data_IF_258564352483
#
_entry.id   IF_258564352483
#
_cell.length_a   1.000
_cell.length_b   1.000
_cell.length_c   1.000
_cell.angle_alpha   90.00
_cell.angle_beta   90.00
_cell.angle_gamma   90.00
#
_symmetry.space_group_name_H-M   'P 1'
#
loop_
_entity.id
_entity.type
_entity.pdbx_description
1 polymer ?
#
# COMPACT_ATOMS: atom_id res chain seq x y z
N UNK A 1 12.73 18.63 -9.37
CA UNK A 1 11.35 18.50 -8.99
C UNK A 1 10.53 17.34 -9.19
N UNK A 2 9.74 16.51 -8.02
CA UNK A 2 8.65 15.99 -8.66
C UNK A 2 7.34 16.61 -8.98
N UNK A 3 7.33 16.32 -10.34
CA UNK A 3 5.60 16.27 -11.27
C UNK A 3 4.86 14.84 -11.05
N UNK A 4 3.77 14.69 -10.67
CA UNK A 4 2.39 14.08 -11.00
C UNK A 4 2.72 13.44 -12.55
N UNK A 5 2.68 12.22 -13.55
CA UNK A 5 2.20 12.34 -14.64
C UNK A 5 0.78 12.17 -14.56
N UNK A 6 0.02 12.59 -15.54
CA UNK A 6 -1.49 12.39 -15.55
C UNK A 6 -1.59 11.56 -16.46
N UNK A 7 -2.85 10.67 -15.70
CA UNK A 7 -3.14 9.51 -15.90
C UNK A 7 -4.40 9.46 -16.95
N UNK A 8 -4.35 8.87 -17.80
CA UNK A 8 -5.87 8.98 -19.17
C UNK A 8 -6.94 8.47 -18.17
N UNK A 9 -7.86 8.59 -17.98
CA UNK A 9 -9.55 8.36 -17.48
C UNK A 9 -9.53 7.11 -18.29
N UNK A 10 -10.05 6.94 -20.01
CA UNK A 10 -10.19 6.14 -20.18
C UNK A 10 -9.30 4.98 -20.24
N UNK A 11 -8.15 4.90 -20.07
CA UNK A 11 -6.98 3.94 -19.59
C UNK A 11 -7.55 3.45 -18.00
N UNK A 12 -7.58 4.13 -17.12
CA UNK A 12 -8.51 4.26 -16.15
C UNK A 12 -9.47 3.53 -15.71
N UNK A 13 -10.61 3.07 -16.56
CA UNK A 13 -12.08 2.96 -16.63
C UNK A 13 -11.73 1.65 -16.92
N UNK A 14 -10.76 1.31 -18.08
CA UNK A 14 -10.87 -0.19 -18.88
C UNK A 14 -9.72 -0.90 -18.29
N UNK A 15 -8.92 -0.67 -16.97
CA UNK A 15 -8.40 -1.55 -16.10
C UNK A 15 -9.41 -1.67 -15.23
N UNK A 16 -10.17 -0.94 -14.28
CA UNK A 16 -10.95 -1.44 -13.69
C UNK A 16 -12.16 -2.59 -13.89
N UNK A 17 -12.78 -1.90 -15.34
CA UNK A 17 -13.76 -3.27 -15.64
C UNK A 17 -12.94 -4.41 -15.97
N UNK A 18 -11.87 -4.39 -16.50
CA UNK A 18 -10.85 -5.59 -16.85
C UNK A 18 -10.61 -6.56 -15.30
N UNK A 19 -10.70 -5.99 -14.06
CA UNK A 19 -10.78 -6.45 -12.91
C UNK A 19 -11.94 -7.00 -12.66
N UNK A 20 -13.08 -6.70 -12.65
CA UNK A 20 -14.35 -6.65 -12.65
C UNK A 20 -15.13 -5.52 -11.11
N UNK A 21 -14.52 -4.36 -11.37
CA UNK A 21 -14.64 -3.49 -10.75
C UNK A 21 -15.20 -2.49 -11.38
N UNK A 22 -16.09 -1.96 -11.01
CA UNK A 22 -17.04 -0.61 -11.37
C UNK A 22 -15.71 1.14 -11.19
N UNK A 23 -16.30 1.86 -12.17
CA UNK A 23 -15.36 2.88 -11.86
C UNK A 23 -16.27 4.59 -11.69
N UNK A 24 -15.95 5.28 -11.06
CA UNK A 24 -16.56 6.46 -10.84
C UNK A 24 -15.26 7.67 -10.21
N UNK A 25 -15.26 8.84 -11.66
CA UNK A 25 -14.67 9.76 -11.45
C UNK A 25 -14.70 10.68 -10.38
N UNK A 26 -14.19 10.88 -9.55
CA UNK A 26 -14.42 11.98 -8.31
C UNK A 26 -13.95 13.46 -8.29
N UNK A 27 -14.93 14.38 -9.15
CA UNK A 27 -14.67 15.74 -9.40
C UNK A 27 -14.19 16.68 -8.10
N UNK A 28 -13.65 17.32 -8.53
CA UNK A 28 -13.49 18.70 -7.60
C UNK A 28 -14.16 18.86 -6.52
N UNK A 29 -14.47 19.16 -4.96
CA UNK A 29 -15.43 19.11 -4.12
C UNK A 29 -15.98 18.22 -4.20
N UNK A 30 -16.26 17.08 -4.92
CA UNK A 30 -17.20 16.01 -4.56
C UNK A 30 -16.35 14.77 -3.38
N UNK A 31 -17.72 13.99 -2.62
CA UNK A 31 -16.72 12.97 -1.31
C UNK A 31 -17.37 11.70 -1.90
N UNK A 32 -17.15 10.97 -2.12
CA UNK A 32 -16.95 9.60 -2.27
C UNK A 32 -16.74 9.05 -0.82
N UNK A 33 -17.76 8.04 -0.10
CA UNK A 33 -17.78 7.21 0.80
C UNK A 33 -17.05 5.97 0.58
N UNK A 34 -15.98 5.63 1.48
CA UNK A 34 -15.63 4.01 1.16
C UNK A 34 -16.92 2.87 1.82
N UNK A 35 -16.71 1.39 1.22
CA UNK A 35 -17.70 0.92 2.80
C UNK A 35 -17.98 1.24 3.70
N UNK A 36 -18.62 1.12 4.60
CA UNK A 36 -19.02 0.95 6.09
C UNK A 36 -18.18 -0.48 6.76
N UNK A 37 -17.76 -1.21 5.86
CA UNK A 37 -17.18 -2.31 6.50
C UNK A 37 -16.02 -2.75 5.59
N UNK A 38 -15.10 -3.05 6.39
CA UNK A 38 -13.49 -3.74 5.51
C UNK A 38 -13.96 -4.78 5.71
N UNK A 39 -12.86 -5.48 4.65
CA UNK A 39 -12.52 -6.73 4.67
C UNK A 39 -12.15 -7.46 5.93
N UNK A 40 -12.10 -8.61 6.20
CA UNK A 40 -11.94 -8.56 7.60
C UNK A 40 -9.99 -9.41 7.80
N UNK A 41 -10.21 -9.88 6.31
CA UNK A 41 -9.15 -10.91 6.01
C UNK A 41 -9.02 -10.39 4.54
N UNK A 42 -7.37 -10.00 4.21
CA UNK A 42 -6.88 -9.23 2.98
C UNK A 42 -5.38 -10.14 2.63
N UNK A 43 -5.25 -10.32 1.49
CA UNK A 43 -4.11 -11.21 0.88
C UNK A 43 -2.97 -10.84 1.54
N UNK A 44 -2.33 -9.54 2.19
CA UNK A 44 -1.17 -9.13 2.16
C UNK A 44 -0.98 -9.81 3.87
N UNK A 45 -2.02 -10.18 4.46
CA UNK A 45 -2.11 -10.98 5.44
C UNK A 45 -1.86 -12.65 5.59
N UNK A 46 -1.46 -12.95 4.86
CA UNK A 46 -1.04 -13.95 4.38
C UNK A 46 0.30 -14.64 5.34
N UNK A 47 0.77 -14.22 6.30
CA UNK A 47 1.94 -14.79 6.98
C UNK A 47 2.01 -13.75 8.53
N UNK A 48 0.95 -13.61 8.85
CA UNK A 48 1.15 -12.78 10.05
C UNK A 48 1.63 -13.46 11.43
N UNK A 49 1.84 -14.61 10.58
CA UNK A 49 2.90 -15.56 11.84
C UNK A 49 4.24 -15.36 11.59
N UNK A 50 4.66 -15.51 11.26
CA UNK A 50 6.27 -15.17 10.95
C UNK A 50 7.37 -13.95 10.41
N UNK A 51 6.76 -13.48 11.28
CA UNK A 51 8.09 -12.50 11.94
C UNK A 51 7.94 -12.13 13.18
N UNK A 52 8.63 -12.32 14.27
CA UNK A 52 9.37 -12.32 15.31
C UNK A 52 9.79 -10.76 15.35
N UNK A 53 8.89 -9.57 15.82
CA UNK A 53 9.36 -8.82 16.17
C UNK A 53 11.12 -8.65 16.53
N UNK A 54 11.77 -8.17 16.09
CA UNK A 54 13.48 -7.56 16.23
C UNK A 54 13.42 -7.69 17.44
N UNK A 55 13.84 -8.33 18.22
CA UNK A 55 14.09 -7.79 19.65
C UNK A 55 14.79 -6.67 19.84
N UNK A 56 14.58 -5.82 20.78
CA UNK A 56 16.01 -4.68 20.52
C UNK A 56 17.14 -5.16 20.57
N UNK A 57 17.61 -6.25 21.70
CA UNK A 57 18.85 -6.48 21.45
C UNK A 57 19.79 -6.96 19.78
N UNK A 58 18.80 -7.29 18.91
CA UNK A 58 19.31 -7.55 17.47
C UNK A 58 19.28 -6.26 16.51
N UNK A 59 18.37 -5.62 17.16
CA UNK A 59 18.66 -3.70 16.25
C UNK A 59 20.32 -3.28 17.04
N UNK A 60 20.55 -3.63 18.01
CA UNK A 60 22.04 -3.16 18.54
C UNK A 60 22.92 -3.78 17.93
N UNK A 61 22.79 -5.07 18.20
CA UNK A 61 23.43 -6.30 17.38
C UNK A 61 23.67 -5.73 15.81
N UNK A 62 23.21 -5.59 15.09
CA UNK A 62 23.08 -4.73 13.38
C UNK A 62 23.49 -3.65 13.71
N UNK A 63 22.78 -2.52 14.58
CA UNK A 63 24.07 -1.35 14.83
C UNK A 63 25.25 -1.31 14.81
N UNK A 64 25.98 -2.15 15.24
CA UNK A 64 27.57 -2.38 15.69
C UNK A 64 28.24 -3.24 14.77
N UNK A 65 27.34 -3.97 14.10
CA UNK A 65 28.17 -4.71 12.47
C UNK A 65 28.14 -3.34 11.82
N UNK A 66 27.66 -2.73 11.18
CA UNK A 66 27.63 -1.68 10.49
C UNK A 66 28.65 -0.40 10.93
N UNK A 67 28.65 0.14 11.84
CA UNK A 67 29.79 0.67 12.72
C UNK A 67 31.18 0.13 12.22
N UNK A 68 31.74 -0.81 12.21
CA UNK A 68 32.70 -1.67 11.79
C UNK A 68 33.28 -1.52 10.29
N UNK A 69 32.26 -0.81 9.50
CA UNK A 69 32.03 -1.13 7.60
C UNK A 69 32.74 0.22 7.35
N UNK A 70 32.74 1.25 8.31
CA UNK A 70 33.55 2.40 8.30
C UNK A 70 34.68 3.27 8.12
#
# INVERSE_FOLDING_TARGET
>A
EATVEAMDVEEMEEFCLSAGYESELIEEGMLALPPETNVEQTDWQADADKTKEPEISDLERIRRQLEGLL
#
